data_IF_564865038707
#
_entry.id   IF_564865038707
#
_cell.length_a   1.000
_cell.length_b   1.000
_cell.length_c   1.000
_cell.angle_alpha   90.00
_cell.angle_beta   90.00
_cell.angle_gamma   90.00
#
_symmetry.space_group_name_H-M   'P 1'
#
loop_
_entity.id
_entity.type
_entity.pdbx_description
1 polymer ?
#
# COMPACT_ATOMS: atom_id res chain seq x y z
N UNK A 1 -19.79 -9.45 18.01
CA UNK A 1 -19.02 -8.86 18.44
C UNK A 1 -17.87 -8.73 17.75
N UNK A 2 -17.18 -9.97 17.50
CA UNK A 2 -15.75 -9.37 16.59
C UNK A 2 -16.17 -8.69 15.09
N UNK A 3 -17.67 -9.17 14.59
CA UNK A 3 -18.32 -8.53 13.60
C UNK A 3 -18.28 -6.79 13.23
N UNK A 4 -18.10 -6.61 14.61
CA UNK A 4 -18.44 -5.46 15.16
C UNK A 4 -17.21 -4.33 15.43
N UNK A 5 -16.64 -5.02 16.00
CA UNK A 5 -14.80 -4.43 15.70
C UNK A 5 -14.41 -4.42 14.83
N UNK A 6 -14.70 -5.28 13.61
CA UNK A 6 -14.37 -5.57 12.46
C UNK A 6 -14.50 -4.02 11.65
N UNK A 7 -16.35 -4.06 12.19
CA UNK A 7 -16.55 -2.94 10.81
C UNK A 7 -16.64 -1.69 11.95
N UNK A 8 -16.47 -1.51 12.60
CA UNK A 8 -15.63 -0.02 13.67
C UNK A 8 -14.19 -0.05 13.51
N UNK A 9 -13.11 -0.64 13.68
CA UNK A 9 -11.98 -1.09 12.70
C UNK A 9 -11.96 -0.33 11.15
N UNK A 10 -12.67 -0.61 10.33
CA UNK A 10 -13.11 -0.30 9.08
C UNK A 10 -13.49 1.21 8.71
N UNK A 11 -13.95 1.97 9.66
CA UNK A 11 -14.92 2.88 10.32
C UNK A 11 -13.85 3.88 10.35
N UNK A 12 -13.18 3.42 11.03
CA UNK A 12 -11.48 4.50 11.82
C UNK A 12 -11.06 4.29 10.37
N UNK A 13 -10.15 3.30 9.99
CA UNK A 13 -9.58 3.15 8.71
C UNK A 13 -10.22 4.50 7.69
N UNK A 14 -11.40 4.41 7.58
CA UNK A 14 -12.08 5.18 6.55
C UNK A 14 -11.81 6.85 6.94
N UNK A 15 -12.35 6.81 8.24
CA UNK A 15 -11.66 8.25 8.96
C UNK A 15 -10.28 8.47 8.17
N UNK A 16 -9.42 8.03 8.77
CA UNK A 16 -7.69 8.01 8.37
C UNK A 16 -7.69 8.36 6.48
N UNK A 17 -8.53 7.37 5.44
CA UNK A 17 -8.59 7.47 4.32
C UNK A 17 -9.04 9.17 3.85
N UNK A 18 -10.14 9.37 4.57
CA UNK A 18 -10.63 11.03 4.26
C UNK A 18 -9.39 11.79 4.73
N UNK A 19 -9.26 11.87 5.59
CA UNK A 19 -8.19 13.24 5.81
C UNK A 19 -6.96 12.93 4.92
N UNK A 20 -6.18 11.90 4.67
CA UNK A 20 -5.35 11.93 4.04
C UNK A 20 -5.63 12.26 2.50
N UNK A 21 -6.92 12.25 2.18
CA UNK A 21 -7.29 12.20 0.87
C UNK A 21 -8.02 14.01 0.57
N UNK A 22 -8.61 14.58 1.54
CA UNK A 22 -9.10 15.58 1.18
C UNK A 22 -9.09 16.62 2.15
N UNK A 23 -7.99 16.61 3.22
CA UNK A 23 -7.58 17.57 4.59
C UNK A 23 -6.23 17.95 4.16
N UNK A 24 -6.14 19.38 3.94
CA UNK A 24 -4.93 19.83 3.63
C UNK A 24 -4.07 19.82 5.18
N UNK A 25 -2.96 19.48 5.57
CA UNK A 25 -2.00 18.86 6.33
C UNK A 25 -1.12 19.57 6.60
N UNK A 26 -0.56 20.07 7.85
CA UNK A 26 0.92 20.46 7.85
C UNK A 26 1.77 19.31 8.26
N UNK A 27 3.10 19.13 8.23
CA UNK A 27 4.23 18.15 8.43
C UNK A 27 3.94 17.70 9.81
N UNK A 28 3.64 18.51 10.66
CA UNK A 28 3.05 17.41 12.03
C UNK A 28 1.98 16.74 11.99
N UNK A 29 1.11 17.37 11.33
CA UNK A 29 -0.24 15.97 11.24
C UNK A 29 0.11 15.29 10.48
N UNK A 30 0.55 15.24 9.75
CA UNK A 30 1.13 14.05 8.49
C UNK A 30 2.12 13.32 9.50
N UNK A 31 2.99 13.66 10.19
CA UNK A 31 3.89 12.72 11.04
C UNK A 31 2.94 11.88 12.10
N UNK A 32 2.37 12.53 12.71
CA UNK A 32 1.36 12.03 14.05
C UNK A 32 0.14 10.93 13.77
N UNK A 33 -0.31 11.79 12.08
CA UNK A 33 -1.42 10.85 10.91
C UNK A 33 -0.81 9.11 11.10
N UNK A 34 0.56 9.13 10.72
CA UNK A 34 1.42 8.21 10.59
C UNK A 34 1.69 7.68 11.88
N UNK A 35 2.73 8.00 12.67
CA UNK A 35 2.99 7.14 14.11
C UNK A 35 1.63 6.45 14.81
N UNK A 36 0.55 7.24 14.69
CA UNK A 36 -1.29 6.83 15.12
C UNK A 36 -0.82 5.68 14.03
N UNK A 37 -0.91 5.45 13.13
CA UNK A 37 -1.65 4.17 11.98
C UNK A 37 0.04 3.10 12.43
N UNK A 38 1.11 3.60 12.36
CA UNK A 38 1.74 2.53 12.60
C UNK A 38 1.24 1.78 13.92
N UNK A 39 1.35 2.28 14.77
CA UNK A 39 1.11 1.98 16.25
C UNK A 39 0.28 1.08 16.60
N UNK A 40 -1.05 1.75 15.67
CA UNK A 40 -2.34 0.62 15.88
C UNK A 40 -2.09 -0.38 14.74
N UNK A 41 -1.57 -0.52 13.60
CA UNK A 41 -1.33 -2.01 12.79
C UNK A 41 -0.01 -2.78 13.51
N UNK A 42 0.71 -2.11 14.30
CA UNK A 42 1.42 -3.29 14.69
C UNK A 42 1.11 -4.30 16.68
N UNK A 43 -0.42 -3.02 17.08
CA UNK A 43 -1.21 -3.70 17.53
C UNK A 43 -2.21 -4.69 17.31
N UNK A 44 -2.61 -4.43 16.30
CA UNK A 44 -3.41 -5.32 15.80
C UNK A 44 -2.93 -6.29 14.75
N UNK A 45 -2.06 -6.03 14.41
CA UNK A 45 -0.80 -7.33 13.38
C UNK A 45 0.16 -7.83 14.17
N UNK A 46 0.36 -9.38 14.52
CA UNK A 46 1.13 -9.82 14.99
C UNK A 46 2.15 -10.13 13.79
N UNK A 47 3.54 -10.55 14.28
CA UNK A 47 4.28 -11.04 13.61
C UNK A 47 3.81 -12.63 13.44
N UNK A 48 3.32 -13.20 14.27
CA UNK A 48 2.54 -14.55 14.04
C UNK A 48 1.34 -14.59 13.40
N UNK A 49 1.65 -15.15 12.22
CA UNK A 49 -0.15 -15.19 11.93
C UNK A 49 -1.11 -16.36 12.27
N UNK A 50 -2.18 -15.98 12.66
CA UNK A 50 -2.76 -17.09 13.05
C UNK A 50 -3.65 -18.07 11.85
N UNK A 51 -3.60 -19.19 12.10
CA UNK A 51 -3.99 -20.35 11.28
C UNK A 51 -5.47 -19.97 11.00
N UNK A 52 -6.08 -19.62 11.37
CA UNK A 52 -7.49 -19.37 11.28
C UNK A 52 -7.66 -17.35 10.88
N UNK A 53 -6.72 -16.97 10.11
CA UNK A 53 -7.29 -15.76 9.68
C UNK A 53 -8.55 -14.64 10.19
N UNK A 54 -9.40 -15.44 9.36
CA UNK A 54 -11.19 -14.95 9.29
C UNK A 54 -11.56 -15.14 11.05
N UNK A 55 -10.53 -15.64 11.74
CA UNK A 55 -11.43 -15.62 13.38
C UNK A 55 -10.68 -14.79 14.13
N UNK A 56 -9.80 -13.92 13.34
CA UNK A 56 -8.66 -12.87 14.32
C UNK A 56 -9.64 -11.66 13.84
N UNK A 57 -9.19 -10.76 14.49
CA UNK A 57 -9.53 -9.02 14.11
C UNK A 57 -8.60 -9.09 13.18
N UNK A 58 -7.22 -9.20 12.99
CA UNK A 58 -6.07 -8.88 12.78
C UNK A 58 -5.83 -9.32 10.81
N UNK A 59 -6.45 -10.74 10.97
CA UNK A 59 -6.46 -11.67 9.99
C UNK A 59 -7.64 -10.93 8.94
N UNK A 60 -9.09 -10.84 9.42
CA UNK A 60 -9.53 -9.85 8.38
C UNK A 60 -9.83 -8.48 8.18
N UNK A 61 -8.83 -7.39 8.92
CA UNK A 61 -8.44 -6.40 8.73
C UNK A 61 -7.05 -6.40 7.89
N UNK A 62 -6.31 -7.12 8.05
CA UNK A 62 -4.75 -7.35 7.40
C UNK A 62 -4.46 -6.60 6.11
N UNK A 63 -5.88 -6.87 5.25
CA UNK A 63 -5.58 -6.10 3.81
C UNK A 63 -5.73 -4.74 3.51
N UNK A 64 -7.58 -4.15 4.53
CA UNK A 64 -7.49 -2.72 4.82
C UNK A 64 -6.36 -1.89 5.77
N UNK A 65 -5.64 -2.62 6.39
CA UNK A 65 -4.72 -1.93 6.66
C UNK A 65 -3.24 -1.62 6.05
N UNK A 66 -2.35 -2.68 5.77
CA UNK A 66 -1.53 -2.76 4.48
C UNK A 66 -1.95 -1.88 3.19
N UNK A 67 -2.93 -1.94 3.40
CA UNK A 67 -3.53 -0.65 2.10
C UNK A 67 -3.96 0.40 2.35
N UNK A 68 -3.85 0.64 3.56
CA UNK A 68 -4.65 2.42 3.83
C UNK A 68 -2.23 2.70 4.85
N UNK A 69 -1.95 2.04 5.44
CA UNK A 69 -0.53 2.51 5.30
C UNK A 69 0.30 2.56 4.53
N UNK A 70 0.18 2.10 3.52
CA UNK A 70 1.31 1.82 2.48
C UNK A 70 1.00 3.12 1.20
N UNK A 71 -0.31 3.03 1.60
CA UNK A 71 -0.82 4.67 0.41
C UNK A 71 -0.82 5.96 1.04
N UNK A 72 -1.45 5.99 2.52
CA UNK A 72 -0.70 6.90 3.48
C UNK A 72 0.31 7.25 3.44
N UNK A 73 1.97 6.12 3.65
CA UNK A 73 2.93 6.68 4.10
C UNK A 73 3.64 7.36 2.10
N UNK A 74 3.24 6.81 1.11
CA UNK A 74 3.33 7.21 0.02
C UNK A 74 2.91 8.36 -0.09
N UNK A 75 1.54 8.89 0.29
CA UNK A 75 1.33 10.00 0.38
C UNK A 75 1.83 11.42 0.94
N UNK A 76 2.04 10.61 2.23
CA UNK A 76 2.73 12.13 3.12
C UNK A 76 4.40 12.22 2.18
N UNK A 77 4.90 11.55 1.98
CA UNK A 77 6.14 11.34 1.20
C UNK A 77 6.06 12.27 -0.10
N UNK A 78 4.69 12.70 -0.31
CA UNK A 78 4.49 13.09 -1.81
C UNK A 78 4.26 14.67 -1.29
N UNK A 79 3.86 14.73 0.23
CA UNK A 79 3.11 16.45 0.66
C UNK A 79 4.40 16.48 1.12
N UNK A 80 4.99 16.04 2.03
CA UNK A 80 6.04 16.53 3.31
C UNK A 80 7.54 15.72 3.13
N UNK A 81 8.13 16.20 3.34
CA UNK A 81 9.35 15.77 4.05
C UNK A 81 9.15 14.57 5.58
N UNK A 82 8.96 13.37 5.24
CA UNK A 82 8.75 12.46 6.30
C UNK A 82 10.63 12.33 7.11
N UNK A 83 10.54 12.42 8.46
CA UNK A 83 11.76 12.19 8.86
C UNK A 83 12.48 10.77 8.64
N UNK A 84 13.63 11.06 8.67
CA UNK A 84 14.35 9.34 9.07
C UNK A 84 13.86 8.20 10.26
N UNK A 85 13.54 8.53 11.58
CA UNK A 85 13.36 8.52 12.42
C UNK A 85 11.77 7.42 12.14
N UNK A 86 10.91 8.23 11.37
CA UNK A 86 9.86 7.54 11.38
C UNK A 86 9.75 6.59 10.17
N UNK A 87 10.90 6.98 9.13
CA UNK A 87 10.59 5.68 8.15
C UNK A 87 11.64 4.66 8.75
N UNK A 88 12.07 4.63 9.96
CA UNK A 88 12.72 3.27 10.45
C UNK A 88 12.05 2.73 10.82
N UNK A 89 10.99 3.48 12.04
CA UNK A 89 9.76 2.91 11.86
C UNK A 89 9.10 1.95 11.74
N UNK A 90 8.46 2.64 10.34
CA UNK A 90 7.59 2.31 9.27
C UNK A 90 8.59 0.87 8.90
N UNK A 91 10.06 0.67 8.67
CA UNK A 91 10.63 -0.30 7.72
C UNK A 91 10.61 -1.54 8.70
N UNK A 92 11.15 -1.17 10.37
CA UNK A 92 11.37 -2.12 11.01
C UNK A 92 9.47 -3.09 11.55
N UNK A 93 8.44 -1.95 11.19
CA UNK A 93 7.25 -2.55 11.22
C UNK A 93 6.89 -3.75 10.69
N UNK A 94 7.04 -2.92 8.91
CA UNK A 94 6.62 -3.86 8.03
C UNK A 94 7.97 -4.74 7.61
N UNK A 95 8.74 -4.70 8.11
CA UNK A 95 9.89 -6.23 8.19
C UNK A 95 9.22 -7.20 8.94
N UNK A 96 9.47 -6.58 10.19
CA UNK A 96 8.58 -7.76 11.00
C UNK A 96 7.07 -8.76 10.97
N UNK A 97 6.39 -7.75 9.31
CA UNK A 97 5.11 -8.39 9.14
C UNK A 97 5.20 -8.92 7.87
N UNK A 98 6.01 -9.39 7.62
CA UNK A 98 6.42 -10.32 5.95
C UNK A 98 6.30 -11.56 6.21
N UNK A 99 5.52 -11.95 7.19
CA UNK A 99 5.06 -13.42 7.18
C UNK A 99 3.48 -13.64 6.50
N UNK A 100 3.15 -11.92 6.65
CA UNK A 100 2.04 -11.81 6.35
C UNK A 100 1.41 -11.53 4.17
N UNK A 101 1.25 -12.60 3.99
CA UNK A 101 0.91 -12.63 2.56
C UNK A 101 0.13 -11.08 1.61
N UNK A 102 -0.76 -10.75 2.56
CA UNK A 102 -1.38 -9.45 2.46
C UNK A 102 -0.49 -8.35 1.97
N UNK A 103 0.48 -7.64 3.15
CA UNK A 103 1.57 -6.76 3.03
C UNK A 103 2.83 -7.35 1.45
N UNK A 104 2.73 -8.44 1.59
CA UNK A 104 3.28 -8.69 0.32
C UNK A 104 3.12 -8.10 -1.14
N UNK A 105 1.71 -8.86 -1.06
CA UNK A 105 0.75 -8.48 -2.24
C UNK A 105 0.56 -6.76 -2.14
N UNK A 106 0.48 -6.24 -1.24
CA UNK A 106 0.21 -4.75 -1.54
C UNK A 106 1.36 -4.20 -1.74
N UNK A 107 2.63 -4.17 -1.08
CA UNK A 107 3.94 -3.65 -1.59
C UNK A 107 4.19 -3.86 -3.02
N UNK A 108 4.24 -5.17 -3.55
CA UNK A 108 4.44 -5.40 -4.78
C UNK A 108 3.65 -4.77 -5.88
N UNK A 109 2.16 -4.59 -5.50
CA UNK A 109 1.15 -4.06 -6.36
C UNK A 109 2.01 -2.38 -6.49
N UNK A 110 1.86 -2.06 -5.31
CA UNK A 110 2.65 -0.72 -4.87
C UNK A 110 3.86 -0.15 -5.84
N UNK A 111 4.33 -1.40 -5.50
CA UNK A 111 6.27 -1.02 -6.64
C UNK A 111 6.13 -0.86 -7.87
N UNK A 112 5.11 -1.65 -8.51
CA UNK A 112 4.46 -2.00 -9.81
C UNK A 112 3.60 -0.64 -10.29
N UNK A 113 3.12 -0.25 -9.53
CA UNK A 113 2.84 1.23 -9.84
C UNK A 113 3.12 2.68 -9.75
N UNK A 114 4.17 2.38 -8.81
CA UNK A 114 5.82 3.43 -8.43
C UNK A 114 6.78 3.32 -9.62
N UNK A 115 7.22 2.27 -10.18
CA UNK A 115 7.75 1.57 -11.64
C UNK A 115 7.39 2.42 -12.71
N UNK A 116 5.72 2.33 -12.53
CA UNK A 116 4.90 2.41 -13.59
C UNK A 116 5.33 4.28 -13.93
N UNK A 117 4.58 4.77 -12.93
CA UNK A 117 4.53 6.20 -13.22
C UNK A 117 6.15 6.83 -13.09
N UNK A 118 7.44 6.21 -12.69
CA UNK A 118 8.62 6.84 -13.00
C UNK A 118 9.23 6.21 -14.20
N UNK A 119 8.21 5.70 -14.68
CA UNK A 119 9.02 5.28 -15.88
C UNK A 119 8.56 5.83 -17.09
N UNK A 120 7.44 6.02 -16.92
CA UNK A 120 6.80 7.43 -17.82
C UNK A 120 7.11 8.81 -17.76
N UNK A 121 7.45 8.77 -16.20
CA UNK A 121 8.10 10.40 -15.91
C UNK A 121 9.63 10.56 -16.22
N UNK A 122 10.33 9.65 -16.38
CA UNK A 122 12.13 9.99 -16.60
C UNK A 122 12.05 9.29 -18.09
N UNK A 123 11.22 8.32 -18.24
CA UNK A 123 12.01 8.02 -19.73
C UNK A 123 10.94 7.54 -20.80
N UNK A 124 9.32 8.59 -20.38
CA UNK A 124 8.22 8.78 -21.44
C UNK A 124 7.95 7.07 -22.33
N UNK A 125 8.19 6.52 -21.29
CA UNK A 125 7.96 4.59 -21.59
C UNK A 125 6.81 4.42 -21.06
N UNK A 126 5.53 3.99 -21.94
CA UNK A 126 4.00 3.30 -21.17
C UNK A 126 4.98 1.85 -21.18
N UNK A 127 4.98 1.09 -19.96
CA UNK A 127 5.43 0.13 -19.74
C UNK A 127 4.24 -1.06 -20.02
N UNK A 128 2.55 -1.12 -20.14
CA UNK A 128 1.70 -1.63 -21.00
C UNK A 128 1.61 -1.66 -22.16
N UNK A 129 2.55 -0.87 -22.82
CA UNK A 129 2.41 -0.20 -23.93
C UNK A 129 3.55 -0.13 -24.95
N UNK A 130 4.39 -1.14 -24.73
CA UNK A 130 5.86 -1.12 -25.51
C UNK A 130 5.45 -1.27 -26.64
N UNK A 131 6.36 -0.45 -27.16
CA UNK A 131 6.42 -0.60 -28.72
C UNK A 131 6.93 -1.47 -29.23
N UNK A 132 7.77 -2.53 -28.63
CA UNK A 132 7.99 -3.86 -29.15
C UNK A 132 6.88 -4.63 -29.13
N UNK A 133 5.64 -4.99 -27.95
CA UNK A 133 4.82 -5.65 -28.42
C UNK A 133 3.99 -5.30 -29.43
N UNK A 134 3.67 -3.87 -29.53
CA UNK A 134 2.76 -3.54 -30.63
C UNK A 134 3.93 -4.24 -32.41
N UNK A 135 5.29 -4.45 -32.22
CA UNK A 135 5.60 -4.45 -33.39
C UNK A 135 5.15 -6.26 -33.67
N UNK A 136 5.60 -6.64 -32.05
CA UNK A 136 5.31 -8.59 -32.31
C UNK A 136 3.93 -8.97 -32.27
N UNK A 137 3.33 -7.97 -32.24
CA UNK A 137 1.69 -8.49 -32.77
C UNK A 137 1.22 -7.62 -33.90
N UNK A 138 1.60 -7.35 -34.51
CA UNK A 138 1.66 -6.72 -36.48
C UNK A 138 2.55 -7.93 -37.12
N UNK A 139 3.41 -8.29 -36.43
CA UNK A 139 3.84 -9.50 -37.28
C UNK A 139 3.22 -10.83 -37.04
N UNK A 140 2.60 -11.13 -36.02
CA UNK A 140 1.88 -12.34 -35.38
C UNK A 140 0.64 -12.04 -36.56
N UNK A 141 -0.15 -10.80 -36.53
CA UNK A 141 -1.14 -10.92 -37.46
C UNK A 141 -1.31 -11.13 -38.97
N UNK A 142 0.43 -10.39 -39.17
CA UNK A 142 1.26 -10.75 -40.91
C UNK A 142 1.23 -12.30 -40.80
N UNK A 143 1.78 -13.31 -40.33
CA UNK A 143 1.49 -14.33 -40.47
C UNK A 143 0.40 -15.33 -40.05
N UNK A 144 -0.57 -15.12 -39.83
CA UNK A 144 -1.87 -15.65 -40.00
C UNK A 144 -3.40 -15.09 -41.10
N UNK A 145 -2.83 -14.45 -42.09
CA UNK A 145 -3.08 -13.88 -42.95
C UNK A 145 -2.34 -14.55 -43.93
N UNK A 146 -1.55 -15.82 -44.39
CA UNK A 146 -0.84 -15.96 -45.22
C UNK A 146 -1.31 -17.91 -45.29
#
# INVERSE_FOLDING_TARGET
MLEEQVEMCKRVLNIYRYMVMKIDMDKQAWEQLLEVLLQITSLVLTPSVPIRKDDTLGGRLAPAFFQTLIVTWIKANLNVFVSNSLWEKFHELVSSLTSWEELIKEWSKTIDTLTRVMSRYVYNINLHDLPLERQLDKNKRRFRVR
#
